data_IF_906181231140
#
_entry.id   IF_906181231140
#
_cell.length_a   1.000
_cell.length_b   1.000
_cell.length_c   1.000
_cell.angle_alpha   90.00
_cell.angle_beta   90.00
_cell.angle_gamma   90.00
#
_symmetry.space_group_name_H-M   'P 1'
#
loop_
_entity.id
_entity.type
_entity.pdbx_description
1 polymer ?
#
# COMPACT_ATOMS: atom_id res chain seq x y z
N UNK A 1 10.86 10.07 -1.39
CA UNK A 1 9.78 11.01 -1.98
C UNK A 1 8.68 11.79 -0.61
N UNK A 2 7.81 12.35 -1.06
CA UNK A 2 6.72 12.94 -0.35
C UNK A 2 5.89 11.62 0.47
N UNK A 3 5.51 11.32 1.53
CA UNK A 3 4.21 10.12 1.83
C UNK A 3 3.63 10.02 0.54
N UNK A 4 2.95 11.37 0.77
CA UNK A 4 1.32 11.55 -0.45
C UNK A 4 1.65 11.15 -1.58
N UNK A 5 2.75 11.70 -2.23
CA UNK A 5 3.33 11.63 -3.46
C UNK A 5 3.36 9.82 -3.53
N UNK A 6 4.36 9.29 -3.05
CA UNK A 6 4.19 7.54 -3.26
C UNK A 6 2.56 6.76 -3.25
N UNK A 7 1.84 6.97 -2.17
CA UNK A 7 0.88 6.75 -1.76
C UNK A 7 -0.23 7.16 -3.21
N UNK A 8 0.00 8.49 -3.71
CA UNK A 8 -1.12 8.54 -5.35
C UNK A 8 -0.52 7.79 -6.38
N UNK A 9 0.77 7.64 -6.32
CA UNK A 9 1.20 7.26 -7.51
C UNK A 9 1.05 6.01 -7.48
N UNK A 10 1.19 4.94 -6.59
CA UNK A 10 0.87 3.72 -6.43
C UNK A 10 -0.70 3.19 -6.63
N UNK A 11 -1.71 4.34 -6.07
CA UNK A 11 -2.64 4.18 -7.05
C UNK A 11 -3.39 4.34 -8.12
N UNK A 12 -2.41 5.34 -8.67
CA UNK A 12 -2.81 5.08 -10.27
C UNK A 12 -1.73 4.17 -11.20
N UNK A 13 -1.52 3.32 -10.42
CA UNK A 13 -0.43 2.03 -10.91
C UNK A 13 -1.22 0.67 -10.77
N UNK A 14 -2.14 0.81 -10.01
CA UNK A 14 -2.88 -0.36 -9.53
C UNK A 14 -3.87 -0.95 -9.86
N UNK A 15 -4.64 0.27 -11.05
CA UNK A 15 -5.44 -0.57 -12.29
C UNK A 15 -4.71 -1.43 -13.05
N UNK A 16 -3.33 -0.75 -13.36
CA UNK A 16 -2.46 -1.36 -14.45
C UNK A 16 -1.97 -2.73 -14.11
N UNK A 17 -2.05 -2.91 -12.76
CA UNK A 17 -1.42 -3.90 -12.66
C UNK A 17 -2.46 -5.30 -12.79
N UNK A 18 -3.73 -5.08 -11.91
CA UNK A 18 -4.92 -5.56 -12.12
C UNK A 18 -5.29 -5.95 -13.67
N UNK A 19 -5.00 -5.08 -14.55
CA UNK A 19 -5.36 -5.66 -15.54
C UNK A 19 -4.39 -6.34 -16.52
N UNK A 20 -3.08 -6.22 -16.21
CA UNK A 20 -1.66 -7.18 -17.06
C UNK A 20 -1.24 -8.39 -15.96
N UNK A 21 -1.79 -8.46 -14.96
CA UNK A 21 -1.42 -9.65 -14.17
C UNK A 21 -2.60 -10.50 -13.40
N UNK A 22 -3.69 -11.03 -14.46
CA UNK A 22 -4.82 -11.92 -13.68
C UNK A 22 -4.44 -12.82 -13.07
N UNK A 23 -3.65 -13.77 -12.94
CA UNK A 23 -3.61 -14.22 -12.12
C UNK A 23 -3.41 -14.00 -10.51
N UNK A 24 -4.17 -14.17 -9.53
CA UNK A 24 -4.35 -13.68 -8.53
C UNK A 24 -3.16 -13.89 -7.45
N UNK A 25 -2.16 -14.77 -7.55
CA UNK A 25 -1.11 -15.38 -6.77
C UNK A 25 0.08 -14.45 -7.61
N UNK A 26 0.13 -14.48 -8.63
CA UNK A 26 1.43 -14.27 -8.95
C UNK A 26 1.36 -12.06 -8.45
N UNK A 27 -0.04 -11.33 -8.60
CA UNK A 27 -0.68 -10.17 -8.01
C UNK A 27 -0.05 -10.23 -7.09
N UNK A 28 -0.74 -10.88 -6.53
CA UNK A 28 0.01 -10.09 -4.95
C UNK A 28 1.12 -10.49 -4.54
N UNK A 29 2.01 -11.39 -4.92
CA UNK A 29 3.60 -11.62 -4.80
C UNK A 29 4.11 -10.18 -5.98
N UNK A 30 3.65 -10.37 -7.02
CA UNK A 30 4.46 -8.64 -7.67
C UNK A 30 3.90 -7.26 -6.98
N UNK A 31 2.64 -7.17 -6.33
CA UNK A 31 2.17 -5.83 -5.73
C UNK A 31 2.68 -6.14 -4.23
N UNK A 32 3.42 -7.28 -3.65
CA UNK A 32 4.19 -7.26 -2.21
C UNK A 32 5.78 -6.55 -2.63
N UNK A 33 6.10 -6.87 -3.61
CA UNK A 33 7.13 -6.31 -4.17
C UNK A 33 7.73 -4.64 -4.45
N UNK A 34 6.70 -4.31 -5.28
CA UNK A 34 6.55 -3.57 -5.65
C UNK A 34 6.15 -1.99 -4.04
N UNK A 35 5.46 -3.00 -3.38
CA UNK A 35 5.45 -1.75 -1.95
C UNK A 35 6.04 -1.94 -1.04
N UNK A 36 7.06 -2.82 -1.51
CA UNK A 36 8.56 -2.77 -0.63
C UNK A 36 9.80 -1.23 -0.88
N UNK A 37 8.91 -1.30 -2.43
CA UNK A 37 10.08 -0.06 -3.09
C UNK A 37 9.18 1.13 -2.91
N UNK A 38 7.90 1.30 -2.48
CA UNK A 38 7.42 2.71 -2.21
C UNK A 38 7.18 2.55 -0.78
N UNK A 39 7.22 1.64 0.15
CA UNK A 39 6.83 1.93 2.01
C UNK A 39 9.01 2.48 1.72
N UNK A 40 10.00 1.83 1.53
CA UNK A 40 11.31 2.21 1.62
C UNK A 40 11.62 3.55 0.61
N UNK A 41 10.71 3.89 -0.08
CA UNK A 41 10.83 5.49 -0.95
C UNK A 41 9.90 6.83 0.17
N UNK A 42 9.18 5.92 1.48
CA UNK A 42 8.79 7.05 2.70
C UNK A 42 7.55 6.79 2.09
N UNK A 43 6.67 6.04 1.56
CA UNK A 43 5.23 6.49 0.86
C UNK A 43 4.26 5.68 2.59
N UNK A 44 3.47 6.16 3.10
CA UNK A 44 2.54 5.41 3.89
C UNK A 44 1.98 4.29 3.47
N UNK A 45 1.81 3.00 4.24
CA UNK A 45 1.25 1.76 3.43
C UNK A 45 -0.46 1.93 4.27
N UNK A 46 -0.58 2.68 5.11
CA UNK A 46 -2.05 3.05 5.57
C UNK A 46 -3.04 3.68 4.25
N UNK A 47 -2.48 4.51 3.81
CA UNK A 47 -2.68 5.42 2.43
C UNK A 47 -3.73 4.34 1.28
N UNK A 48 -3.04 3.21 1.07
CA UNK A 48 -3.10 2.60 0.11
C UNK A 48 -3.73 0.62 0.81
N UNK A 49 -4.09 0.63 1.94
CA UNK A 49 -4.21 -0.72 2.47
C UNK A 49 -5.91 -1.56 2.22
N UNK A 50 -6.21 -0.09 2.08
CA UNK A 50 -8.03 0.22 1.95
C UNK A 50 -8.30 0.04 0.21
N UNK A 51 -7.31 0.10 -0.49
CA UNK A 51 -7.94 0.50 -2.15
C UNK A 51 -8.16 -0.81 -2.65
N UNK A 52 -7.84 -2.12 -1.98
CA UNK A 52 -8.08 -3.18 -2.38
C UNK A 52 -7.98 -4.82 -1.97
N UNK A 53 -8.68 -5.44 -1.53
CA UNK A 53 -8.44 -7.01 -0.53
C UNK A 53 -7.20 -7.30 -1.14
N UNK A 54 -5.87 -7.42 -2.50
CA UNK A 54 -5.17 -8.13 -3.27
C UNK A 54 -4.04 -7.30 -2.21
N UNK A 55 -4.28 -5.79 -2.15
CA UNK A 55 -3.02 -4.89 -1.56
C UNK A 55 -2.80 -5.03 0.42
N UNK A 56 -3.88 -5.40 0.73
CA UNK A 56 -3.96 -6.03 1.90
C UNK A 56 -3.05 -7.08 2.09
N UNK A 57 -3.40 -8.05 1.56
CA UNK A 57 -2.83 -9.37 1.21
C UNK A 57 -1.33 -9.63 0.85
N UNK A 58 -1.15 -8.55 0.04
CA UNK A 58 -0.11 -8.09 -0.19
C UNK A 58 1.36 -7.74 0.80
N UNK A 59 1.12 -6.74 1.38
CA UNK A 59 1.23 -6.44 2.62
C UNK A 59 1.48 -6.89 3.65
N UNK A 60 0.69 -8.12 4.01
CA UNK A 60 1.05 -9.10 5.34
C UNK A 60 2.04 -10.42 4.60
N UNK A 61 2.08 -10.46 3.20
CA UNK A 61 2.83 -11.38 2.45
C UNK A 61 4.14 -11.02 3.08
N UNK A 62 4.72 -9.10 2.50
CA UNK A 62 5.93 -8.97 3.04
C UNK A 62 6.09 -8.46 4.29
N UNK A 63 5.65 -8.92 5.36
CA UNK A 63 5.52 -8.23 6.41
C UNK A 63 5.57 -6.45 6.81
N UNK A 64 4.73 -6.08 6.27
CA UNK A 64 4.07 -4.64 5.94
C UNK A 64 3.14 -4.50 7.39
N UNK A 65 3.87 -4.04 8.26
CA UNK A 65 3.01 -3.88 10.15
C UNK A 65 1.51 -3.06 9.50
N UNK A 66 0.67 -3.32 9.44
CA UNK A 66 -0.72 -2.48 9.06
C UNK A 66 -1.40 -2.57 10.59
N UNK A 67 -0.59 -2.05 11.63
CA UNK A 67 -1.35 -1.85 13.19
C UNK A 67 -1.24 -0.36 13.37
N UNK A 68 -2.34 -0.17 13.55
CA UNK A 68 -3.37 1.01 13.70
C UNK A 68 -2.16 2.10 14.34
N UNK A 69 -1.39 3.31 13.68
CA UNK A 69 -0.47 3.76 13.92
C UNK A 69 -1.80 4.54 15.15
N UNK A 70 -1.48 5.12 16.88
CA UNK A 70 -1.94 5.90 17.79
C UNK A 70 -2.07 7.28 16.77
N UNK A 71 -1.22 7.76 16.08
CA UNK A 71 -1.27 8.86 15.74
C UNK A 71 -2.37 9.41 14.82
N UNK A 72 -3.44 8.83 14.76
CA UNK A 72 -5.15 9.28 14.81
C UNK A 72 -6.16 9.69 16.08
N UNK A 73 -5.53 9.28 17.06
CA UNK A 73 -5.85 9.45 19.42
C UNK A 73 -5.60 10.72 19.65
N UNK A 74 -4.98 11.95 18.74
CA UNK A 74 -4.80 12.80 18.77
C UNK A 74 -4.94 14.15 18.28
N UNK A 75 -6.29 14.52 18.15
CA UNK A 75 -6.52 15.75 17.88
C UNK A 75 -7.88 16.20 18.35
N UNK A 76 -8.07 16.22 19.51
CA UNK A 76 -9.10 16.92 20.29
C UNK A 76 -9.20 18.67 20.11
N UNK A 77 -9.99 19.19 19.40
CA UNK A 77 -9.72 20.89 19.07
C UNK A 77 -8.68 21.56 18.05
N UNK A 78 -9.06 21.95 17.17
CA UNK A 78 -9.15 23.03 16.82
C UNK A 78 -9.62 23.68 15.91
#
# INVERSE_FOLDING_TARGET
>A
MSWRTGSKLFIEIWPLIQANIPDREERIEFTGELLEVFTRGDMDPWDVEDVHPDIRAAMRQVGIEITEPERYKSDPDS
#
